data_IF_151722639289
#
_entry.id   IF_151722639289
#
_cell.length_a   1.000
_cell.length_b   1.000
_cell.length_c   1.000
_cell.angle_alpha   90.00
_cell.angle_beta   90.00
_cell.angle_gamma   90.00
#
_symmetry.space_group_name_H-M   'P 1'
#
loop_
_entity.id
_entity.type
_entity.pdbx_description
1 polymer ?
#
# COMPACT_ATOMS: atom_id res chain seq x y z
N UNK A 1 -5.88 -1.74 83.87
CA UNK A 1 -5.93 -0.45 83.06
C UNK A 1 -5.78 -0.51 81.68
N UNK A 2 -7.15 -0.98 80.53
CA UNK A 2 -6.50 -0.81 79.58
C UNK A 2 -6.25 0.40 78.85
N UNK A 3 -5.49 0.39 77.75
CA UNK A 3 -5.01 1.70 77.26
C UNK A 3 -5.79 1.56 75.73
N UNK A 4 -6.11 2.36 75.04
CA UNK A 4 -6.87 2.66 74.15
C UNK A 4 -5.33 3.06 73.01
N UNK A 5 -5.22 2.34 72.41
CA UNK A 5 -3.93 2.46 70.90
C UNK A 5 -4.45 2.92 70.20
N UNK A 6 -4.53 4.51 70.51
CA UNK A 6 -5.16 5.86 68.81
C UNK A 6 -4.77 4.96 67.41
N UNK A 7 -5.39 4.49 66.07
CA UNK A 7 -5.58 4.10 65.02
C UNK A 7 -4.98 5.89 64.48
N UNK A 8 -3.93 5.92 64.63
CA UNK A 8 -3.27 6.95 63.58
C UNK A 8 -4.36 7.16 61.78
N UNK A 9 -4.95 7.93 61.90
CA UNK A 9 -5.08 8.16 60.28
C UNK A 9 -4.34 9.14 59.81
N UNK A 10 -3.61 8.24 58.85
CA UNK A 10 -2.46 8.97 58.21
C UNK A 10 -3.36 9.84 56.91
N UNK A 11 -2.94 10.73 56.94
CA UNK A 11 -2.71 11.55 55.83
C UNK A 11 -2.29 11.86 54.55
N UNK A 12 -3.36 10.60 53.64
CA UNK A 12 -2.58 10.30 52.42
C UNK A 12 -2.32 11.57 51.62
N UNK A 13 -1.32 12.08 51.26
CA UNK A 13 -1.35 13.58 50.78
C UNK A 13 -1.88 13.10 49.02
N UNK A 14 -3.24 13.72 48.53
CA UNK A 14 -3.82 13.24 47.46
C UNK A 14 -3.16 14.57 46.40
N UNK A 15 -2.17 15.47 46.91
CA UNK A 15 -1.63 16.51 46.09
C UNK A 15 -0.36 16.06 45.42
N UNK A 16 -0.71 15.44 44.14
CA UNK A 16 0.70 14.73 43.53
C UNK A 16 0.85 16.13 42.48
N UNK A 17 1.59 17.22 42.68
CA UNK A 17 1.74 18.64 42.27
C UNK A 17 2.67 17.52 41.12
N UNK A 18 2.11 17.45 40.45
CA UNK A 18 2.15 16.85 38.72
C UNK A 18 3.04 18.12 37.74
N UNK A 19 4.35 17.85 37.55
CA UNK A 19 4.92 18.95 36.87
C UNK A 19 4.10 18.89 35.26
N UNK A 20 4.43 20.34 34.70
CA UNK A 20 3.30 20.80 33.28
C UNK A 20 3.80 19.31 32.35
N UNK A 21 4.85 19.16 32.19
CA UNK A 21 5.56 17.71 31.38
C UNK A 21 5.13 17.05 31.62
N UNK A 22 4.55 16.41 32.55
CA UNK A 22 4.28 14.97 32.97
C UNK A 22 2.42 15.00 33.30
N UNK A 23 2.03 16.66 33.16
CA UNK A 23 0.28 16.34 32.50
C UNK A 23 0.56 16.15 31.42
N UNK A 24 1.50 17.21 30.51
CA UNK A 24 1.35 17.47 29.22
C UNK A 24 1.17 16.05 28.83
N UNK A 25 2.46 15.02 29.04
CA UNK A 25 2.84 13.62 28.79
C UNK A 25 1.46 12.77 29.01
N UNK A 26 1.10 13.28 29.97
CA UNK A 26 -0.20 11.73 30.14
C UNK A 26 -1.22 12.51 29.71
N UNK A 27 -1.46 13.99 29.29
CA UNK A 27 -2.77 14.24 28.46
C UNK A 27 -2.43 13.77 26.82
N UNK A 28 -0.86 13.98 26.10
CA UNK A 28 -0.48 13.49 25.22
C UNK A 28 -0.71 12.08 24.47
N UNK A 29 0.39 11.30 25.53
CA UNK A 29 0.05 9.75 25.27
C UNK A 29 -0.40 8.97 26.90
N UNK A 30 -1.57 8.84 26.54
CA UNK A 30 -2.39 8.08 27.64
C UNK A 30 -1.70 7.04 27.26
N UNK A 31 -1.39 5.69 28.67
CA UNK A 31 -0.71 4.94 29.07
C UNK A 31 -1.58 3.50 28.28
N UNK A 32 -1.68 3.71 26.74
CA UNK A 32 -2.60 2.62 26.17
C UNK A 32 -2.71 1.40 27.11
N UNK A 33 -4.03 1.12 27.68
CA UNK A 33 -4.29 -0.24 28.25
C UNK A 33 -3.20 -1.52 27.00
N UNK A 34 -2.82 -2.25 27.61
CA UNK A 34 -1.53 -3.70 27.28
C UNK A 34 -2.81 -3.85 25.94
N UNK A 35 -2.28 -4.22 25.02
CA UNK A 35 -2.97 -4.38 23.51
C UNK A 35 -3.53 -5.73 24.15
N UNK A 36 -4.94 -6.31 24.39
CA UNK A 36 -5.62 -7.35 24.56
C UNK A 36 -5.26 -8.60 23.22
N UNK A 37 -4.87 -9.96 24.07
CA UNK A 37 -4.53 -11.35 23.53
C UNK A 37 -5.04 -11.65 21.58
N UNK A 38 -5.28 -10.04 21.03
CA UNK A 38 -6.27 -10.33 19.98
C UNK A 38 -5.10 -11.08 18.51
N UNK A 39 -3.77 -10.98 18.94
CA UNK A 39 -2.52 -11.98 18.03
C UNK A 39 -2.46 -12.97 18.49
N UNK A 40 -3.05 -13.96 19.61
CA UNK A 40 -3.39 -14.80 19.59
C UNK A 40 -4.89 -15.46 18.99
N UNK A 41 -5.67 -14.48 19.13
CA UNK A 41 -7.54 -14.74 19.08
C UNK A 41 -7.90 -15.16 17.20
N UNK A 42 -6.73 -13.68 16.70
CA UNK A 42 -7.29 -13.27 14.76
C UNK A 42 -5.94 -13.79 14.57
N UNK A 43 -6.21 -14.13 12.91
CA UNK A 43 -5.15 -13.91 12.18
C UNK A 43 -4.83 -13.04 11.79
N UNK A 44 -3.43 -12.70 11.02
CA UNK A 44 -2.62 -11.55 10.60
C UNK A 44 -3.16 -11.11 9.17
N UNK A 45 -4.50 -9.78 9.25
CA UNK A 45 -5.40 -9.59 8.11
C UNK A 45 -4.16 -9.11 7.11
N UNK A 46 -3.20 -8.70 6.88
CA UNK A 46 -1.80 -8.43 5.73
C UNK A 46 -1.56 -9.15 4.74
N UNK A 47 -1.62 -10.57 5.28
CA UNK A 47 -1.36 -11.59 4.18
C UNK A 47 -2.54 -11.55 3.42
N UNK A 48 -3.99 -11.57 3.74
CA UNK A 48 -5.00 -11.82 3.08
C UNK A 48 -5.29 -9.83 2.33
N UNK A 49 -5.03 -9.00 2.84
CA UNK A 49 -4.89 -8.08 1.80
C UNK A 49 -4.10 -8.08 0.77
N UNK A 50 -2.68 -8.50 1.26
CA UNK A 50 -1.92 -8.94 0.31
C UNK A 50 -1.71 -9.79 -0.97
N UNK A 51 -2.52 -10.85 -0.77
CA UNK A 51 -2.79 -11.90 -1.38
C UNK A 51 -4.13 -11.34 -2.78
N UNK A 52 -5.08 -10.67 -2.15
CA UNK A 52 -5.81 -9.86 -3.45
C UNK A 52 -5.49 -9.15 -4.20
N UNK A 53 -4.31 -8.38 -3.67
CA UNK A 53 -3.82 -6.99 -4.39
C UNK A 53 -2.80 -7.85 -5.45
N UNK A 54 -1.98 -8.77 -4.95
CA UNK A 54 -1.02 -9.36 -5.90
C UNK A 54 -1.95 -10.72 -6.98
N UNK A 55 -2.86 -11.22 -6.86
CA UNK A 55 -3.64 -11.91 -7.58
C UNK A 55 -4.60 -11.18 -8.78
N UNK A 56 -4.85 -10.32 -8.28
CA UNK A 56 -5.65 -8.77 -9.79
C UNK A 56 -4.13 -8.14 -10.02
N UNK A 57 -3.28 -8.08 -9.51
CA UNK A 57 -1.81 -7.30 -10.01
C UNK A 57 -1.14 -8.02 -11.47
N UNK A 58 -1.03 -9.49 -10.69
CA UNK A 58 -0.27 -10.62 -11.59
C UNK A 58 -1.11 -10.90 -12.78
N UNK A 59 -2.45 -11.19 -12.54
CA UNK A 59 -3.97 -11.26 -13.56
C UNK A 59 -3.67 -10.02 -14.68
N UNK A 60 -3.32 -8.55 -14.06
CA UNK A 60 -3.46 -7.84 -15.30
C UNK A 60 -2.49 -7.61 -15.85
N UNK A 61 -1.16 -7.60 -15.34
CA UNK A 61 0.72 -7.59 -15.74
C UNK A 61 0.55 -8.31 -16.92
N UNK A 62 -0.22 -9.54 -17.01
CA UNK A 62 -0.33 -10.75 -17.89
C UNK A 62 -0.96 -10.28 -19.18
N UNK A 63 -2.17 -9.81 -18.65
CA UNK A 63 -3.09 -9.28 -19.98
C UNK A 63 -2.62 -8.89 -20.48
N UNK A 64 -2.15 -7.18 -19.80
CA UNK A 64 -1.26 -5.97 -20.55
C UNK A 64 -0.26 -6.49 -21.24
N UNK A 65 0.58 -7.78 -21.01
CA UNK A 65 1.43 -7.96 -22.06
C UNK A 65 0.76 -9.14 -23.00
N UNK A 66 -0.63 -9.32 -23.02
CA UNK A 66 -0.63 -10.11 -24.11
C UNK A 66 -0.19 -11.69 -23.75
N UNK A 67 0.48 -11.99 -22.77
CA UNK A 67 0.76 -13.54 -23.08
C UNK A 67 -0.25 -14.67 -23.52
N UNK A 68 -0.25 -15.29 -24.02
CA UNK A 68 -1.00 -16.54 -25.05
C UNK A 68 -2.40 -16.05 -25.54
N UNK A 69 -2.08 -14.74 -26.24
CA UNK A 69 -3.44 -13.98 -26.54
C UNK A 69 -4.41 -13.45 -25.83
N UNK A 70 -4.41 -13.30 -24.40
CA UNK A 70 -4.88 -13.08 -23.26
C UNK A 70 -5.33 -11.61 -23.29
N UNK A 71 -6.77 -11.37 -23.60
CA UNK A 71 -7.44 -9.83 -23.99
C UNK A 71 -8.63 -10.25 -23.07
N UNK A 72 -9.07 -8.80 -22.70
CA UNK A 72 -10.22 -8.55 -22.48
C UNK A 72 -10.78 -9.46 -20.75
N UNK A 73 -10.28 -9.02 -20.09
CA UNK A 73 -10.76 -9.94 -18.86
C UNK A 73 -10.81 -8.63 -17.94
N UNK A 74 -12.05 -7.94 -17.51
CA UNK A 74 -12.23 -6.49 -17.10
C UNK A 74 -12.73 -6.40 -15.34
N UNK A 75 -13.03 -7.56 -14.62
CA UNK A 75 -13.49 -7.60 -13.40
C UNK A 75 -12.45 -7.84 -12.46
N UNK A 76 -11.78 -8.91 -13.00
CA UNK A 76 -10.48 -9.09 -11.75
C UNK A 76 -9.53 -8.47 -12.17
N UNK A 77 -9.57 -7.56 -13.13
CA UNK A 77 -8.21 -6.38 -12.83
C UNK A 77 -8.61 -5.28 -12.99
N UNK A 78 -9.98 -4.45 -13.17
CA UNK A 78 -10.51 -3.34 -12.57
C UNK A 78 -11.66 -2.95 -11.69
N UNK A 79 -11.33 -4.45 -11.11
CA UNK A 79 -12.54 -4.58 -9.61
C UNK A 79 -13.73 -3.73 -9.93
N UNK A 80 -14.07 -2.94 -9.41
CA UNK A 80 -15.57 -2.20 -9.40
C UNK A 80 -15.47 -1.59 -10.77
N UNK A 81 -14.13 -0.85 -11.59
CA UNK A 81 -14.57 0.02 -12.58
C UNK A 81 -15.12 -0.88 -13.78
N UNK A 82 -15.23 -2.01 -13.62
CA UNK A 82 -16.30 -3.12 -15.06
C UNK A 82 -16.50 -4.01 -13.98
N UNK A 83 -17.15 -4.11 -13.04
CA UNK A 83 -18.27 -5.26 -12.51
C UNK A 83 -20.07 -4.72 -13.41
N UNK A 84 -20.32 -5.19 -14.08
CA UNK A 84 -21.49 -4.97 -15.05
C UNK A 84 -22.34 -4.94 -14.12
N UNK A 85 -22.39 -5.46 -12.93
CA UNK A 85 -23.91 -4.97 -11.96
C UNK A 85 -23.56 -3.27 -11.35
N UNK A 86 -22.66 -2.56 -11.77
CA UNK A 86 -22.63 -0.93 -11.23
C UNK A 86 -23.05 -0.14 -12.59
N UNK A 87 -23.41 -0.79 -13.36
CA UNK A 87 -23.43 0.06 -15.06
C UNK A 87 -22.92 1.31 -15.13
N UNK A 88 -21.16 1.45 -14.80
CA UNK A 88 -20.86 2.24 -14.72
C UNK A 88 -20.55 3.16 -16.40
N UNK A 89 -20.68 2.51 -17.59
CA UNK A 89 -20.91 3.02 -18.54
C UNK A 89 -22.40 3.67 -19.34
N UNK A 90 -23.29 3.97 -18.45
CA UNK A 90 -24.63 4.17 -18.69
C UNK A 90 -24.62 5.41 -18.50
N UNK A 91 -23.92 6.07 -17.22
CA UNK A 91 -24.21 7.84 -17.24
C UNK A 91 -23.14 8.92 -18.87
N UNK A 92 -22.63 7.52 -19.46
CA UNK A 92 -21.36 8.15 -20.68
C UNK A 92 -22.04 7.36 -22.29
N UNK A 93 -23.54 6.74 -21.81
CA UNK A 93 -23.87 6.71 -23.21
C UNK A 93 -25.33 7.88 -23.29
N UNK A 94 -24.64 8.54 -24.40
CA UNK A 94 -25.41 9.50 -25.00
C UNK A 94 -26.08 9.36 -26.29
N UNK A 95 -27.30 10.13 -26.51
CA UNK A 95 -27.55 9.97 -27.87
C UNK A 95 -26.65 10.26 -29.43
N UNK A 96 -25.61 11.10 -29.03
CA UNK A 96 -24.33 11.43 -29.74
C UNK A 96 -23.51 10.46 -29.90
N UNK A 97 -22.92 9.86 -28.55
CA UNK A 97 -22.14 8.64 -28.22
C UNK A 97 -22.67 7.47 -27.69
N UNK A 98 -23.17 5.92 -28.13
CA UNK A 98 -23.95 5.26 -27.58
C UNK A 98 -22.99 3.96 -26.95
N UNK A 99 -21.71 4.33 -26.99
CA UNK A 99 -20.18 3.76 -27.17
C UNK A 99 -20.22 3.22 -25.02
N UNK A 100 -20.56 4.29 -24.64
CA UNK A 100 -20.95 4.23 -22.93
C UNK A 100 -18.94 3.81 -22.39
N UNK A 101 -18.89 2.71 -22.10
CA UNK A 101 -17.47 2.14 -21.50
C UNK A 101 -16.50 2.63 -22.42
N UNK A 102 -16.80 2.69 -24.10
CA UNK A 102 -15.93 2.69 -24.84
C UNK A 102 -15.77 4.83 -25.30
N UNK A 103 -16.41 5.31 -24.06
CA UNK A 103 -16.85 6.40 -24.67
C UNK A 103 -15.51 7.08 -24.26
N UNK A 104 -15.16 8.79 -24.87
CA UNK A 104 -14.21 9.47 -24.69
C UNK A 104 -14.16 10.24 -23.07
N UNK A 105 -15.19 10.42 -22.52
CA UNK A 105 -15.81 10.65 -21.23
C UNK A 105 -15.26 9.71 -20.24
N UNK A 106 -15.91 8.69 -20.60
CA UNK A 106 -15.52 7.25 -19.69
C UNK A 106 -14.25 7.32 -19.49
N UNK A 107 -13.39 6.95 -20.69
CA UNK A 107 -11.85 7.01 -20.98
C UNK A 107 -11.17 8.08 -20.32
N UNK A 108 -11.43 9.35 -20.06
CA UNK A 108 -11.00 10.62 -19.27
C UNK A 108 -11.20 10.24 -18.22
N UNK A 109 -12.31 10.16 -17.54
CA UNK A 109 -12.70 9.84 -16.23
C UNK A 109 -11.75 8.76 -15.49
N UNK A 110 -11.37 7.95 -16.67
CA UNK A 110 -10.32 6.49 -15.94
C UNK A 110 -8.93 7.25 -15.77
N UNK A 111 -8.27 7.64 -16.57
CA UNK A 111 -7.33 9.07 -16.86
C UNK A 111 -7.44 9.74 -15.28
N UNK A 112 -8.22 10.53 -14.95
CA UNK A 112 -8.21 11.17 -13.98
C UNK A 112 -8.18 10.53 -12.85
N UNK A 113 -9.25 9.56 -12.50
CA UNK A 113 -9.06 8.64 -11.18
C UNK A 113 -8.14 8.13 -11.02
N UNK A 114 -6.78 7.32 -12.09
CA UNK A 114 -5.76 7.05 -11.84
C UNK A 114 -4.58 7.74 -11.45
N UNK A 115 -4.63 9.51 -11.39
CA UNK A 115 -4.03 10.15 -11.24
C UNK A 115 -3.99 11.04 -9.68
N UNK A 116 -5.58 10.31 -9.55
CA UNK A 116 -5.31 10.67 -7.91
C UNK A 116 -4.79 9.48 -7.01
N UNK A 117 -5.24 8.39 -7.78
CA UNK A 117 -4.32 7.01 -6.83
C UNK A 117 -2.83 7.03 -7.31
N UNK A 118 -2.55 7.70 -8.53
CA UNK A 118 -1.12 7.90 -8.65
C UNK A 118 -0.59 8.74 -7.21
N UNK A 119 -1.27 9.65 -7.04
CA UNK A 119 -0.91 10.52 -5.34
C UNK A 119 -1.12 9.85 -4.33
N UNK A 120 -1.90 9.43 -4.13
CA UNK A 120 -2.39 8.44 -3.16
C UNK A 120 -0.98 6.89 -2.54
N UNK A 121 -0.97 6.56 -4.07
CA UNK A 121 0.32 5.31 -4.28
C UNK A 121 1.66 6.01 -3.05
N UNK A 122 2.60 7.27 -4.38
CA UNK A 122 3.21 8.15 -3.94
C UNK A 122 3.26 8.50 -2.50
N UNK A 123 2.37 8.51 -1.63
CA UNK A 123 2.49 8.95 -0.33
C UNK A 123 2.50 7.37 0.73
N UNK A 124 1.94 6.33 0.22
CA UNK A 124 2.23 5.08 0.60
C UNK A 124 3.78 4.82 0.30
N UNK A 125 4.69 5.27 -0.74
CA UNK A 125 6.07 5.15 -1.14
C UNK A 125 6.49 5.82 -0.20
N UNK A 126 6.22 6.94 0.21
CA UNK A 126 7.41 7.84 1.08
C UNK A 126 6.86 7.17 2.60
N UNK A 127 6.02 6.80 2.86
CA UNK A 127 6.09 6.03 4.35
C UNK A 127 6.65 4.65 4.15
N UNK A 128 6.28 4.25 3.05
CA UNK A 128 7.31 2.35 3.43
C UNK A 128 8.56 2.52 3.25
N UNK A 129 9.15 3.70 3.02
CA UNK A 129 10.70 3.52 2.42
C UNK A 129 11.04 3.32 4.39
N UNK A 130 10.16 3.71 4.91
CA UNK A 130 10.59 3.40 6.82
C UNK A 130 10.51 2.25 6.82
N UNK A 131 9.71 1.14 6.39
CA UNK A 131 9.72 -0.05 6.49
C UNK A 131 10.74 -1.00 6.07
N UNK A 132 10.66 -1.28 4.76
CA UNK A 132 11.58 -2.51 4.14
C UNK A 132 11.57 -1.94 2.58
N UNK A 133 12.91 -2.38 2.15
CA UNK A 133 13.12 -1.89 0.93
C UNK A 133 12.34 -2.83 -0.49
N UNK A 134 11.72 -3.76 -0.27
CA UNK A 134 10.88 -4.56 -1.04
C UNK A 134 9.68 -3.70 -1.23
N UNK A 135 9.06 -3.37 0.21
CA UNK A 135 7.56 -3.01 -0.31
C UNK A 135 7.84 -1.51 -0.49
N UNK A 136 9.09 -0.53 -0.43
CA UNK A 136 9.36 0.41 -1.02
C UNK A 136 9.46 0.29 -2.61
N UNK A 137 9.86 -0.67 -2.68
CA UNK A 137 9.91 -1.04 -4.05
C UNK A 137 8.84 -1.02 -5.40
N UNK A 138 7.96 -1.90 -4.22
CA UNK A 138 5.97 -2.56 -4.89
C UNK A 138 5.96 -0.69 -5.30
N UNK A 139 5.82 -0.06 -3.70
CA UNK A 139 4.73 1.13 -3.84
C UNK A 139 5.67 2.12 -4.75
N UNK A 140 7.06 2.33 -5.04
CA UNK A 140 7.56 3.08 -5.98
C UNK A 140 6.63 2.14 -7.94
N UNK A 141 7.06 1.41 -7.90
CA UNK A 141 6.98 0.68 -9.32
C UNK A 141 5.15 0.33 -9.36
N UNK A 142 4.42 0.74 -8.53
CA UNK A 142 2.67 1.11 -8.36
C UNK A 142 2.79 2.17 -8.66
N UNK A 143 3.19 3.29 -8.13
CA UNK A 143 2.92 4.48 -8.33
C UNK A 143 3.26 5.27 -9.69
N UNK A 144 4.73 4.82 -10.38
CA UNK A 144 4.91 4.77 -11.77
C UNK A 144 4.03 4.15 -12.42
N UNK A 145 3.68 3.06 -12.50
CA UNK A 145 2.90 2.34 -13.48
C UNK A 145 1.31 3.35 -13.72
N UNK A 146 0.93 3.54 -11.89
CA UNK A 146 -0.30 4.77 -12.22
C UNK A 146 -0.34 5.51 -12.96
N UNK A 147 0.52 6.35 -12.84
CA UNK A 147 0.64 7.57 -13.54
C UNK A 147 1.08 7.00 -15.36
N UNK A 148 1.60 6.21 -15.32
CA UNK A 148 1.79 5.72 -16.86
C UNK A 148 0.54 5.10 -17.51
N UNK A 149 0.03 4.39 -17.12
CA UNK A 149 -1.54 4.05 -16.92
C UNK A 149 -2.64 5.23 -17.34
N UNK A 150 -2.90 6.10 -16.64
CA UNK A 150 -3.39 7.80 -16.66
C UNK A 150 -3.06 8.25 -18.16
N UNK A 151 -1.62 8.10 -18.39
CA UNK A 151 -1.16 8.81 -19.53
C UNK A 151 -1.70 7.75 -20.73
N UNK A 152 -1.85 6.53 -20.58
CA UNK A 152 -2.46 5.73 -21.74
C UNK A 152 -3.46 6.08 -21.72
N UNK A 153 -4.79 6.17 -20.19
CA UNK A 153 -5.98 6.00 -20.84
C UNK A 153 -6.40 7.87 -21.37
N UNK A 154 -5.72 8.96 -21.30
CA UNK A 154 -6.14 9.70 -21.74
C UNK A 154 -5.46 10.00 -23.26
N UNK A 155 -4.43 9.12 -23.80
CA UNK A 155 -4.39 8.95 -25.42
C UNK A 155 -5.49 8.28 -25.81
N UNK A 156 -6.28 6.85 -25.15
CA UNK A 156 -7.59 6.27 -25.69
C UNK A 156 -8.44 7.44 -25.76
N UNK A 157 -8.47 8.35 -25.16
CA UNK A 157 -9.42 9.62 -25.08
C UNK A 157 -9.54 10.31 -26.37
N UNK A 158 -8.17 10.45 -26.65
CA UNK A 158 -8.13 11.81 -27.57
C UNK A 158 -7.76 10.52 -29.48
N UNK A 159 -8.16 9.07 -28.99
CA UNK A 159 -8.42 8.41 -30.67
C UNK A 159 -6.77 8.18 -30.64
N UNK A 160 -5.68 8.00 -30.17
CA UNK A 160 -4.23 7.74 -30.21
C UNK A 160 -4.31 6.34 -29.27
N UNK A 161 -5.23 5.36 -29.79
CA UNK A 161 -5.16 4.00 -29.21
C UNK A 161 -3.17 3.23 -29.88
N UNK A 162 -2.68 3.50 -30.73
CA UNK A 162 -1.40 3.25 -30.86
C UNK A 162 -0.67 3.25 -30.15
N UNK A 163 -0.22 4.74 -29.53
CA UNK A 163 0.36 5.35 -28.30
C UNK A 163 -0.77 5.35 -27.01
N UNK A 164 -1.78 5.19 -26.80
CA UNK A 164 -2.14 4.24 -25.63
C UNK A 164 -1.57 2.93 -25.03
N UNK A 165 -1.69 1.75 -26.43
CA UNK A 165 -0.82 0.83 -26.85
C UNK A 165 0.16 0.90 -26.14
N UNK A 166 1.05 1.65 -26.72
CA UNK A 166 2.65 1.42 -26.41
C UNK A 166 2.82 2.06 -25.33
N UNK A 167 1.94 3.07 -24.22
CA UNK A 167 2.09 3.70 -22.93
C UNK A 167 1.54 2.91 -22.15
N UNK A 168 0.23 1.49 -22.47
CA UNK A 168 0.01 0.25 -21.78
C UNK A 168 1.21 -0.57 -21.71
N UNK A 169 2.12 -1.03 -22.93
CA UNK A 169 3.29 -1.68 -23.14
C UNK A 169 4.18 -1.18 -22.72
N UNK A 170 4.50 0.00 -22.08
CA UNK A 170 5.68 0.90 -22.25
C UNK A 170 5.83 1.22 -20.41
N UNK A 171 5.19 0.85 -19.43
CA UNK A 171 5.65 0.32 -18.17
C UNK A 171 7.22 0.34 -18.06
N UNK A 172 8.01 -0.11 -18.86
CA UNK A 172 9.41 -0.03 -18.53
C UNK A 172 9.85 0.82 -19.13
N UNK A 173 10.87 1.65 -18.78
CA UNK A 173 11.67 2.34 -18.91
C UNK A 173 12.69 1.90 -19.89
N UNK A 174 12.29 2.41 -21.48
CA UNK A 174 13.13 2.74 -22.68
C UNK A 174 11.96 2.25 -23.62
N UNK A 175 12.23 3.80 -24.52
CA UNK A 175 12.10 3.28 -25.87
C UNK A 175 12.93 2.80 -26.92
N UNK A 176 12.95 1.72 -27.89
CA UNK A 176 13.96 1.14 -28.22
C UNK A 176 13.24 0.46 -29.76
N UNK A 177 13.82 0.69 -30.99
CA UNK A 177 12.88 0.44 -32.00
C UNK A 177 12.52 -1.32 -32.62
N UNK A 178 11.90 -1.12 -33.70
CA UNK A 178 11.22 -2.27 -34.52
C UNK A 178 12.22 -2.70 -34.97
N UNK A 179 12.47 -3.98 -34.52
CA UNK A 179 13.55 -5.38 -35.20
C UNK A 179 14.41 -6.56 -34.61
N UNK A 180 13.80 -6.91 -32.93
CA UNK A 180 14.59 -7.89 -32.34
C UNK A 180 13.99 -9.26 -32.14
N UNK A 181 14.74 -10.07 -32.17
CA UNK A 181 14.81 -11.36 -31.74
C UNK A 181 13.85 -11.89 -30.32
N UNK A 182 13.28 -13.45 -30.71
CA UNK A 182 12.58 -14.00 -29.55
C UNK A 182 12.59 -13.87 -28.57
N UNK A 183 14.33 -13.37 -27.46
CA UNK A 183 14.21 -12.82 -26.38
C UNK A 183 13.89 -11.46 -26.00
N UNK A 184 13.41 -10.60 -26.85
CA UNK A 184 12.21 -9.85 -26.43
C UNK A 184 11.23 -9.66 -26.20
N UNK A 185 10.85 -11.06 -26.21
CA UNK A 185 9.18 -11.05 -25.25
C UNK A 185 9.15 -10.57 -24.00
N UNK A 186 10.25 -10.26 -23.32
CA UNK A 186 10.30 -9.49 -21.99
C UNK A 186 9.89 -8.06 -21.99
N UNK A 187 10.33 -7.76 -23.52
CA UNK A 187 10.73 -6.16 -24.21
C UNK A 187 9.49 -5.51 -24.52
N UNK A 188 8.34 -6.34 -24.90
CA UNK A 188 7.12 -5.52 -25.45
C UNK A 188 5.56 -5.49 -24.40
N UNK A 189 5.75 -5.90 -23.34
CA UNK A 189 5.05 -6.39 -22.38
C UNK A 189 4.60 -5.28 -20.92
N UNK A 190 3.67 -4.66 -21.30
CA UNK A 190 3.19 -3.58 -20.90
C UNK A 190 2.93 -3.56 -19.32
N UNK A 191 3.04 -4.75 -18.67
CA UNK A 191 2.94 -5.28 -17.19
C UNK A 191 3.90 -5.38 -17.17
N UNK A 192 5.10 -5.16 -17.41
CA UNK A 192 5.94 -5.62 -16.91
C UNK A 192 6.70 -4.78 -15.65
N UNK A 193 6.37 -3.78 -15.35
CA UNK A 193 6.82 -3.11 -14.03
C UNK A 193 5.42 -3.78 -13.17
N UNK A 194 4.03 -3.87 -13.40
CA UNK A 194 3.32 -4.32 -12.56
C UNK A 194 3.67 -6.24 -12.40
N UNK A 195 4.12 -7.05 -13.29
CA UNK A 195 4.42 -8.46 -13.26
C UNK A 195 5.89 -7.80 -12.34
N UNK A 196 6.68 -7.23 -12.49
CA UNK A 196 7.71 -7.36 -11.43
C UNK A 196 7.21 -7.08 -9.59
N UNK A 197 6.14 -5.92 -9.72
CA UNK A 197 5.26 -5.76 -8.62
C UNK A 197 4.77 -6.96 -8.00
N UNK A 198 4.12 -7.57 -8.74
CA UNK A 198 3.11 -8.97 -8.74
C UNK A 198 4.48 -9.87 -8.16
N UNK A 199 5.68 -10.28 -8.59
CA UNK A 199 6.64 -11.18 -8.29
C UNK A 199 7.23 -11.01 -6.75
N UNK A 200 7.48 -9.70 -6.63
CA UNK A 200 7.63 -9.38 -5.78
C UNK A 200 6.49 -9.02 -4.39
N UNK A 201 5.45 -8.64 -4.59
CA UNK A 201 4.48 -8.92 -3.68
C UNK A 201 3.97 -10.66 -3.42
N UNK A 202 4.43 -11.79 -4.40
CA UNK A 202 4.31 -12.92 -4.17
C UNK A 202 5.51 -13.49 -3.04
N UNK A 203 6.81 -12.67 -3.38
CA UNK A 203 7.61 -12.98 -2.45
C UNK A 203 6.74 -12.25 -0.68
N UNK A 204 6.72 -11.26 -0.85
CA UNK A 204 6.24 -10.72 0.46
C UNK A 204 5.07 -11.50 1.09
N UNK A 205 4.33 -12.09 0.25
CA UNK A 205 3.48 -13.02 0.87
C UNK A 205 3.89 -14.18 1.21
N UNK A 206 4.60 -14.95 0.26
CA UNK A 206 5.40 -16.12 1.23
C UNK A 206 6.03 -15.69 2.40
N UNK A 207 6.72 -14.58 2.79
CA UNK A 207 7.34 -14.57 3.90
C UNK A 207 6.40 -14.38 4.75
N UNK A 208 5.28 -13.85 4.92
CA UNK A 208 4.68 -13.09 5.30
C UNK A 208 3.71 -14.91 6.34
N UNK A 209 3.53 -15.24 5.01
CA UNK A 209 3.06 -16.69 5.95
C UNK A 209 3.85 -17.68 6.13
N UNK A 210 4.98 -17.67 5.46
CA UNK A 210 6.36 -18.13 6.49
C UNK A 210 6.02 -18.19 7.84
N UNK A 211 6.44 -16.78 8.30
CA UNK A 211 6.18 -16.20 9.48
C UNK A 211 4.78 -16.33 10.58
N UNK A 212 3.68 -16.79 9.94
CA UNK A 212 2.56 -16.93 10.80
C UNK A 212 2.60 -18.26 11.04
N UNK A 213 3.21 -18.98 9.60
CA UNK A 213 3.51 -20.61 10.21
C UNK A 213 4.40 -21.19 11.13
N UNK A 214 5.42 -20.39 11.70
CA UNK A 214 6.49 -20.65 12.48
C UNK A 214 7.43 -21.15 11.34
N UNK A 215 7.59 -21.10 10.44
CA UNK A 215 9.02 -21.09 9.56
C UNK A 215 9.92 -20.52 9.64
N UNK A 216 10.95 -20.64 9.92
CA UNK A 216 12.40 -20.09 10.59
C UNK A 216 12.94 -19.58 9.29
N UNK A 217 12.52 -19.23 8.23
CA UNK A 217 13.03 -18.73 7.06
C UNK A 217 12.98 -17.17 6.86
N UNK A 218 14.08 -17.40 7.21
CA UNK A 218 14.65 -15.49 7.20
C UNK A 218 15.39 -15.14 5.56
N UNK A 219 14.19 -14.69 4.75
CA UNK A 219 14.72 -14.17 3.43
C UNK A 219 14.76 -12.76 3.54
N UNK A 220 15.87 -12.15 2.60
CA UNK A 220 16.22 -11.12 2.95
C UNK A 220 15.12 -9.71 2.31
N UNK A 221 14.53 -9.34 2.81
CA UNK A 221 13.83 -8.01 2.96
C UNK A 221 14.25 -6.34 2.70
N UNK A 222 15.52 -6.43 3.36
CA UNK A 222 16.38 -5.10 3.35
C UNK A 222 15.43 -3.95 4.03
N UNK A 223 15.86 -4.44 5.74
CA UNK A 223 15.31 -3.28 6.80
C UNK A 223 16.18 -1.60 6.01
N UNK A 224 15.03 -1.03 6.11
CA UNK A 224 15.05 0.38 5.47
C UNK A 224 15.08 1.39 6.81
N UNK A 225 14.73 1.16 8.19
CA UNK A 225 14.47 1.90 9.45
C UNK A 225 15.68 2.32 9.85
N UNK A 226 17.13 1.44 9.59
CA UNK A 226 18.30 2.40 10.33
C UNK A 226 18.27 3.91 9.24
N UNK A 227 17.72 3.80 8.31
CA UNK A 227 17.75 5.56 8.15
C UNK A 227 16.99 6.19 8.37
N UNK A 228 16.10 6.39 9.50
CA UNK A 228 15.71 6.95 10.01
C UNK A 228 15.70 7.24 11.75
N UNK A 229 15.90 8.58 11.89
CA UNK A 229 15.88 8.68 13.13
C UNK A 229 15.06 8.03 13.99
N UNK A 230 15.56 7.19 15.15
CA UNK A 230 14.62 6.91 15.64
C UNK A 230 13.92 8.24 17.35
N UNK A 231 12.59 7.46 17.14
CA UNK A 231 11.86 8.44 17.30
C UNK A 231 11.68 8.07 19.36
N UNK A 232 12.76 7.55 19.82
CA UNK A 232 12.60 6.84 21.21
C UNK A 232 12.88 8.17 21.63
N UNK A 233 11.87 8.76 22.37
CA UNK A 233 11.87 10.02 23.37
C UNK A 233 11.80 9.40 24.61
N UNK A 234 12.96 8.51 25.07
CA UNK A 234 13.65 7.97 25.94
C UNK A 234 12.88 8.48 27.31
N UNK A 235 11.65 7.76 27.92
CA UNK A 235 10.94 8.23 29.03
C UNK A 235 12.12 7.66 30.17
N UNK A 236 12.84 6.58 30.03
CA UNK A 236 13.52 6.19 31.42
C UNK A 236 14.52 7.85 31.51
N UNK A 237 14.91 8.16 31.15
CA UNK A 237 15.88 9.56 30.96
C UNK A 237 15.46 10.82 31.99
N UNK A 238 13.34 10.58 31.78
CA UNK A 238 12.96 11.66 32.73
C UNK A 238 13.05 10.77 33.92
N UNK A 239 12.47 9.27 33.86
CA UNK A 239 12.35 8.98 35.13
C UNK A 239 13.82 9.12 36.38
N UNK A 240 14.86 8.67 35.64
CA UNK A 240 16.28 8.82 36.19
C UNK A 240 16.45 9.83 36.43
N UNK A 241 15.96 11.31 35.72
CA UNK A 241 16.47 12.94 36.76
C UNK A 241 15.23 12.99 37.98
N UNK A 242 14.12 12.35 38.12
CA UNK A 242 13.81 12.36 39.33
C UNK A 242 13.84 11.69 40.79
N UNK A 243 14.84 10.80 40.41
CA UNK A 243 15.35 10.18 41.40
C UNK A 243 17.33 10.04 42.42
N UNK A 244 16.92 11.57 41.65
CA UNK A 244 18.47 11.82 41.73
C UNK A 244 18.13 13.55 42.65
N UNK A 245 17.12 13.70 43.23
CA UNK A 245 16.63 14.61 44.17
C UNK A 245 16.15 13.82 45.31
#
# INVERSE_FOLDING_TARGET
>A
MAGDEEKGLYRTQTGITMSPELFEKLYLTPKVPQLGDYNRRFANPTALGFVGFVISTFTFAIICMGWGGAQGFSPVVFGFLQLPTLQLGAPFATADDPTGLSSREYNAAVAVYLIVWGFALFTFFIFTCKINAVFATIFLLVSVAAWVLSGAYWKVSWGDYEGAGRLQKASVIHSASVGESPLTFWRQGGGALLFIVAALGWYMCFIIMAGEMRITLNLPVGDLSHLWPRTDVELATAEQREHKY
#
